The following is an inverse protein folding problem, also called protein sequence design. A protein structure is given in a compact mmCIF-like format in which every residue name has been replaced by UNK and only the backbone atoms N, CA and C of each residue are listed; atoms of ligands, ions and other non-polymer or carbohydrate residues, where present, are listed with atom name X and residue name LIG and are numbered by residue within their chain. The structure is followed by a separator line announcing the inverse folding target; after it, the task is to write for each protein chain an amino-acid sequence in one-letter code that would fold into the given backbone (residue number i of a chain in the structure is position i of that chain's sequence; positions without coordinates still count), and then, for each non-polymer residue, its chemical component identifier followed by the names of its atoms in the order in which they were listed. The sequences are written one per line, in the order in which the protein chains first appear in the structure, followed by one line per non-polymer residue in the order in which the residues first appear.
data_IF_762284671322
#
_entry.id   IF_762284671322
#
_cell.length_a   1.000
_cell.length_b   1.000
_cell.length_c   1.000
_cell.angle_alpha   90.00
_cell.angle_beta   90.00
_cell.angle_gamma   90.00
#
_symmetry.space_group_name_H-M   'P 1'
#
loop_
_entity.id
_entity.type
_entity.pdbx_description
1 polymer ?
#
# COMPACT_ATOMS: atom_id res chain seq x y z
N UNK A 1 6.13 14.52 16.26
CA UNK A 1 4.39 14.11 16.23
C UNK A 1 3.89 14.91 16.92
N UNK A 2 4.44 16.21 17.66
CA UNK A 2 3.94 17.39 17.91
C UNK A 2 4.30 18.86 17.49
N UNK A 3 3.70 19.66 17.34
CA UNK A 3 4.23 21.43 16.75
C UNK A 3 3.67 22.58 17.56
N UNK A 4 4.08 23.46 17.93
CA UNK A 4 3.33 24.29 18.47
C UNK A 4 2.39 25.32 17.20
N UNK A 5 0.85 25.54 17.46
CA UNK A 5 0.39 26.40 16.95
C UNK A 5 0.76 27.87 17.39
N UNK A 6 -0.03 28.50 16.38
CA UNK A 6 0.15 30.25 16.89
C UNK A 6 0.42 30.53 18.08
N UNK A 7 -0.27 30.24 19.55
CA UNK A 7 -0.60 30.58 20.68
C UNK A 7 0.45 29.75 21.42
N UNK A 8 1.38 29.15 20.76
CA UNK A 8 2.39 28.02 21.34
C UNK A 8 1.89 26.89 22.36
N UNK A 9 0.72 26.82 21.73
CA UNK A 9 -0.08 25.56 22.63
C UNK A 9 0.80 24.03 21.57
N UNK A 10 0.73 23.19 22.18
CA UNK A 10 1.18 22.03 21.68
C UNK A 10 0.31 21.11 20.64
N UNK A 11 0.09 20.80 19.77
CA UNK A 11 -0.98 20.29 18.58
C UNK A 11 0.08 19.20 17.95
N UNK A 12 -0.81 18.23 17.62
CA UNK A 12 -0.66 16.48 17.18
C UNK A 12 -0.17 17.46 14.99
N UNK A 13 0.70 16.87 15.06
CA UNK A 13 1.31 17.31 13.36
C UNK A 13 0.39 15.98 12.63
N UNK A 14 0.07 16.41 11.73
CA UNK A 14 -0.56 15.49 10.89
C UNK A 14 0.01 13.83 10.62
N UNK A 15 1.44 13.96 10.70
CA UNK A 15 2.18 12.42 10.70
C UNK A 15 1.63 11.89 11.99
N UNK A 16 1.61 12.88 12.93
CA UNK A 16 1.00 12.96 14.57
C UNK A 16 -0.57 11.78 14.59
N UNK A 17 -1.15 12.20 14.30
CA UNK A 17 -2.55 11.82 13.65
C UNK A 17 -2.69 10.59 12.67
N UNK A 18 -1.94 10.74 12.03
CA UNK A 18 -2.16 9.54 11.11
C UNK A 18 -1.38 8.21 11.64
N UNK A 19 -0.89 7.91 12.77
CA UNK A 19 0.50 7.51 13.29
C UNK A 19 -0.16 7.13 14.50
N UNK A 20 -0.44 8.06 15.41
CA UNK A 20 -1.04 7.33 16.80
C UNK A 20 -2.17 7.99 17.21
N UNK A 21 -3.34 8.42 16.21
CA UNK A 21 -4.37 8.54 16.68
C UNK A 21 -5.46 6.57 15.82
N UNK A 22 -6.25 6.74 17.41
CA UNK A 22 -7.44 5.22 16.48
C UNK A 22 -8.00 5.81 15.14
N UNK A 23 -8.91 7.01 15.10
CA UNK A 23 -9.61 6.96 14.50
C UNK A 23 -8.99 8.11 13.20
N UNK A 24 -7.94 8.10 12.90
CA UNK A 24 -7.22 9.92 12.00
C UNK A 24 -8.52 10.08 11.04
N UNK A 25 -9.46 8.99 10.57
CA UNK A 25 -10.31 9.17 9.73
C UNK A 25 -11.16 10.61 9.88
N UNK A 26 -10.92 10.81 11.50
CA UNK A 26 -12.11 11.82 12.22
C UNK A 26 -11.49 13.32 11.76
N UNK A 27 -10.65 13.37 11.87
CA UNK A 27 -9.55 14.28 11.57
C UNK A 27 -9.21 14.57 9.79
N UNK A 28 -8.86 13.98 9.53
CA UNK A 28 -8.68 14.09 8.29
C UNK A 28 -9.97 12.62 7.59
N UNK A 29 -10.63 13.20 6.76
CA UNK A 29 -11.88 12.74 6.39
C UNK A 29 -11.45 11.42 5.33
N UNK A 30 -10.56 11.40 4.65
CA UNK A 30 -9.78 10.64 3.47
C UNK A 30 -8.65 9.68 4.11
N UNK A 31 -7.95 9.89 5.54
CA UNK A 31 -7.29 8.51 5.88
C UNK A 31 -7.54 7.22 6.15
N UNK A 32 -7.92 6.80 5.16
CA UNK A 32 -8.22 5.22 5.03
C UNK A 32 -7.85 4.73 3.96
N UNK A 33 -7.45 3.42 3.83
CA UNK A 33 -7.75 2.48 2.81
C UNK A 33 -9.23 1.76 2.23
N UNK A 34 -9.72 2.07 1.23
CA UNK A 34 -10.89 1.45 0.60
C UNK A 34 -10.86 0.57 -0.09
N UNK A 35 -11.04 -0.88 0.26
CA UNK A 35 -10.01 -2.55 -0.20
C UNK A 35 -11.64 -2.85 -1.02
N UNK A 36 -11.57 -3.41 -2.07
CA UNK A 36 -12.30 -3.97 -2.84
C UNK A 36 -11.93 -5.41 -3.58
N UNK A 37 -12.58 -6.58 -3.13
CA UNK A 37 -12.22 -7.83 -4.09
C UNK A 37 -13.38 -8.13 -4.93
N UNK A 38 -13.23 -8.36 -6.06
CA UNK A 38 -14.25 -8.53 -7.43
C UNK A 38 -13.77 -9.95 -7.72
N UNK A 39 -14.65 -10.75 -7.93
CA UNK A 39 -14.43 -12.13 -8.91
C UNK A 39 -14.12 -12.25 -10.58
N UNK A 40 -14.52 -10.55 -11.18
CA UNK A 40 -14.37 -10.88 -12.29
C UNK A 40 -12.94 -10.10 -12.68
N UNK A 41 -12.34 -9.41 -13.70
CA UNK A 41 -11.68 -8.83 -14.54
C UNK A 41 -12.03 -7.59 -14.37
N UNK A 42 -14.01 -7.19 -14.26
CA UNK A 42 -13.99 -6.28 -14.33
C UNK A 42 -14.65 -5.54 -13.02
N UNK A 43 -14.76 -4.22 -12.87
CA UNK A 43 -15.08 -3.23 -11.96
C UNK A 43 -16.60 -3.39 -11.82
N UNK A 44 -17.45 -4.42 -11.19
CA UNK A 44 -19.11 -4.72 -11.61
C UNK A 44 -19.02 -5.11 -10.16
N UNK A 45 -20.04 -4.32 -9.37
CA UNK A 45 -20.90 -4.87 -8.25
C UNK A 45 -21.32 -6.11 -7.81
N UNK A 46 -22.10 -6.60 -8.67
CA UNK A 46 -22.23 -7.69 -9.22
C UNK A 46 -21.46 -8.94 -8.60
N UNK A 47 -20.15 -8.68 -8.97
CA UNK A 47 -19.08 -9.66 -8.98
C UNK A 47 -18.49 -9.55 -7.59
N UNK A 48 -18.77 -8.01 -6.90
CA UNK A 48 -17.81 -8.17 -5.71
C UNK A 48 -17.88 -9.42 -4.37
N UNK A 49 -16.98 -9.29 -4.17
CA UNK A 49 -16.61 -10.43 -3.41
C UNK A 49 -16.55 -10.71 -1.67
N UNK A 50 -16.08 -9.28 -1.45
CA UNK A 50 -15.54 -8.63 -0.28
C UNK A 50 -15.28 -7.25 -0.59
N UNK A 51 -15.42 -6.33 0.31
CA UNK A 51 -15.25 -4.82 0.55
C UNK A 51 -15.12 -4.47 2.13
N UNK A 52 -14.20 -3.72 2.29
CA UNK A 52 -13.95 -2.88 3.57
C UNK A 52 -13.34 -1.71 3.53
N UNK A 53 -13.78 -0.38 4.23
CA UNK A 53 -12.87 0.79 4.26
C UNK A 53 -12.03 0.27 5.44
N UNK A 54 -10.61 0.37 5.41
CA UNK A 54 -9.99 -0.22 6.28
C UNK A 54 -9.48 1.57 6.84
N UNK A 55 -9.30 1.74 8.33
CA UNK A 55 -9.45 3.07 8.95
C UNK A 55 -8.13 2.28 9.99
N UNK A 56 -7.81 3.42 10.88
CA UNK A 56 -6.98 3.40 12.05
C UNK A 56 -5.53 3.73 12.17
N UNK A 57 -4.80 3.98 12.52
CA UNK A 57 -3.27 4.43 12.37
C UNK A 57 -2.62 3.54 10.98
N UNK A 58 -1.88 4.25 10.08
CA UNK A 58 -1.26 4.03 8.91
C UNK A 58 -0.68 2.01 8.87
N UNK A 59 0.12 2.19 10.54
CA UNK A 59 0.48 0.64 9.98
C UNK A 59 -0.90 -0.05 10.31
N UNK A 60 -1.73 -0.06 11.05
CA UNK A 60 -3.29 -0.91 11.18
C UNK A 60 -3.29 -0.92 9.40
N UNK A 61 -3.65 0.58 8.92
CA UNK A 61 -4.44 0.63 7.70
C UNK A 61 -3.20 -0.53 6.70
N UNK A 62 -2.10 -0.65 6.96
CA UNK A 62 -1.15 -1.67 5.95
C UNK A 62 -1.36 -2.72 6.54
N UNK A 63 -1.62 -3.54 7.75
CA UNK A 63 -1.47 -4.61 8.35
C UNK A 63 -2.94 -5.50 7.84
N UNK A 64 -4.13 -4.70 7.70
CA UNK A 64 -5.24 -4.69 7.46
C UNK A 64 -5.69 -4.85 6.27
N UNK A 65 -4.95 -4.46 5.40
CA UNK A 65 -5.10 -4.15 3.64
C UNK A 65 -4.11 -5.55 3.47
N UNK A 66 -3.02 -6.07 3.79
CA UNK A 66 -2.37 -6.92 3.82
C UNK A 66 -3.17 -8.61 3.93
N UNK A 67 -3.69 -8.44 4.87
CA UNK A 67 -4.60 -9.40 5.57
C UNK A 67 -6.03 -9.42 4.58
N UNK A 68 -6.29 -8.17 4.00
CA UNK A 68 -7.16 -8.21 3.46
C UNK A 68 -6.90 -9.00 1.44
N UNK A 69 -5.87 -9.15 1.41
CA UNK A 69 -5.26 -9.06 0.08
C UNK A 69 -5.21 -10.59 0.15
N UNK A 70 -4.23 -11.21 1.40
CA UNK A 70 -4.22 -12.55 2.19
C UNK A 70 -5.41 -13.26 2.30
N UNK A 71 -6.61 -13.28 2.32
CA UNK A 71 -7.58 -13.49 2.63
C UNK A 71 -8.47 -14.20 1.36
N UNK A 72 -8.10 -12.88 0.64
CA UNK A 72 -9.16 -12.83 -0.91
C UNK A 72 -8.30 -13.42 -1.73
N UNK A 73 -7.06 -13.60 -1.82
CA UNK A 73 -6.27 -14.46 -2.91
C UNK A 73 -6.46 -15.75 -2.97
N UNK A 74 -6.16 -15.96 -4.79
CA UNK A 74 -6.33 -17.13 -4.61
C UNK A 74 -4.75 -17.90 -4.39
N UNK A 75 -4.88 -19.28 -4.13
CA UNK A 75 -4.39 -19.88 -3.75
C UNK A 75 -3.85 -21.39 -4.16
N UNK A 76 -3.12 -21.76 -5.32
CA UNK A 76 -3.32 -22.75 -6.11
C UNK A 76 -1.96 -23.86 -5.51
N UNK A 77 -2.27 -24.88 -5.95
CA UNK A 77 -1.03 -26.57 -5.50
C UNK A 77 -0.98 -26.83 -6.69
N UNK A 78 0.57 -27.34 -6.45
CA UNK A 78 0.93 -27.95 -7.24
C UNK A 78 1.58 -29.78 -6.36
N UNK A 79 1.38 -30.78 -6.61
CA UNK A 79 2.04 -32.27 -6.23
C UNK A 79 3.06 -32.77 -6.86
N UNK A 80 4.28 -32.32 -6.06
CA UNK A 80 5.41 -32.92 -7.04
C UNK A 80 6.35 -32.75 -6.04
N UNK A 81 7.25 -34.00 -5.27
CA UNK A 81 6.57 -35.07 -4.63
C UNK A 81 6.24 -34.44 -3.61
N UNK A 82 6.01 -32.90 -2.76
CA UNK A 82 5.34 -32.31 -1.62
C UNK A 82 4.74 -31.26 -2.85
N UNK A 83 3.57 -30.80 -1.58
CA UNK A 83 2.95 -30.21 -1.80
C UNK A 83 3.31 -28.36 -1.92
N UNK A 84 3.54 -27.52 -3.39
CA UNK A 84 3.80 -26.44 -3.44
C UNK A 84 3.02 -25.47 -3.86
N UNK A 85 2.72 -24.85 -2.79
CA UNK A 85 1.47 -23.46 -2.97
C UNK A 85 1.95 -22.69 -3.57
N UNK A 86 1.20 -22.00 -4.81
CA UNK A 86 1.35 -21.24 -5.40
C UNK A 86 0.13 -20.06 -5.40
N UNK A 87 0.78 -18.53 -4.40
CA UNK A 87 -0.10 -17.95 -4.39
C UNK A 87 -0.58 -16.75 -5.48
N UNK A 88 -1.43 -16.09 -5.66
CA UNK A 88 -1.98 -15.42 -7.12
C UNK A 88 -0.55 -14.18 -6.75
N UNK A 89 -0.58 -13.37 -5.63
CA UNK A 89 0.48 -12.47 -5.57
C UNK A 89 1.28 -12.85 -4.39
N UNK A 90 3.10 -12.27 -4.72
CA UNK A 90 3.69 -12.24 -3.69
C UNK A 90 3.26 -11.38 -2.81
N UNK A 91 2.72 -11.99 -1.83
CA UNK A 91 2.76 -11.01 -0.10
C UNK A 91 3.83 -9.94 -0.20
N UNK A 92 5.21 -10.22 -0.22
CA UNK A 92 5.99 -9.25 0.22
C UNK A 92 5.70 -8.12 -0.97
N UNK A 93 5.49 -8.83 -2.12
CA UNK A 93 5.33 -7.30 -2.93
C UNK A 93 4.37 -6.59 -2.69
N UNK A 94 3.44 -7.26 -2.20
CA UNK A 94 2.27 -6.03 -2.07
C UNK A 94 2.71 -5.89 -0.92
N UNK A 95 3.01 -6.03 0.70
CA UNK A 95 3.40 -5.62 1.31
C UNK A 95 4.15 -3.92 1.23
N UNK A 96 5.03 -4.03 0.42
CA UNK A 96 5.41 -2.87 -0.07
C UNK A 96 5.10 -1.84 -1.22
N UNK A 97 3.95 -2.78 -1.54
CA UNK A 97 2.80 -1.53 -2.49
C UNK A 97 2.18 -0.62 -1.28
N UNK A 98 1.32 -1.75 -0.56
CA UNK A 98 0.78 -0.90 0.34
C UNK A 98 1.49 -0.03 1.80
N UNK A 99 2.58 0.00 1.88
CA UNK A 99 3.43 0.63 2.85
C UNK A 99 4.04 2.17 1.85
N UNK A 100 4.42 1.91 0.57
CA UNK A 100 4.28 3.03 -0.54
C UNK A 100 3.41 3.56 -0.47
N UNK A 101 2.01 3.70 -0.78
CA UNK A 101 0.50 3.89 -0.92
C UNK A 101 0.45 4.28 0.21
N UNK A 102 0.33 4.48 1.67
CA UNK A 102 0.13 5.12 2.62
C UNK A 102 1.56 6.20 3.00
N UNK A 103 2.45 5.85 2.67
CA UNK A 103 3.52 6.74 2.85
C UNK A 103 3.83 7.82 2.19
N UNK A 104 3.99 7.57 1.16
CA UNK A 104 3.96 9.14 0.04
C UNK A 104 2.80 9.26 -0.74
N UNK A 105 1.14 9.29 -0.03
CA UNK A 105 0.21 10.05 -0.46
C UNK A 105 0.07 11.08 0.33
N UNK A 106 -0.62 11.81 -0.60
CA UNK A 106 -1.00 13.32 -0.42
C UNK A 106 -1.70 13.73 0.38
N UNK A 107 -1.65 13.58 1.58
CA UNK A 107 -3.28 13.65 2.92
C UNK A 107 -3.93 15.52 2.78
N UNK A 108 -3.17 16.20 2.04
CA UNK A 108 -3.56 17.29 1.67
C UNK A 108 -4.93 17.37 0.66
N UNK A 109 -5.03 16.37 -0.53
CA UNK A 109 -5.96 16.52 -1.24
C UNK A 109 -7.05 15.37 -1.01
N UNK A 110 -8.26 16.75 -0.36
CA UNK A 110 -9.38 16.24 0.01
C UNK A 110 -9.90 15.32 -0.79
N UNK A 111 -11.41 14.50 -0.59
CA UNK A 111 -11.71 13.95 -1.39
C UNK A 111 -11.70 13.02 -2.36
N UNK A 112 -10.04 12.53 -1.99
CA UNK A 112 -9.40 11.40 -2.48
C UNK A 112 -8.63 10.52 -1.54
N UNK A 113 -8.54 9.06 -1.58
CA UNK A 113 -8.75 8.07 -0.64
C UNK A 113 -7.63 6.98 -1.66
N UNK A 114 -6.46 5.92 -1.06
CA UNK A 114 -6.52 5.11 -1.35
C UNK A 114 -7.37 4.17 -1.70
N UNK A 115 -7.20 3.58 -2.85
CA UNK A 115 -8.10 2.63 -3.50
C UNK A 115 -7.21 1.27 -3.61
N UNK A 116 -7.97 0.04 -2.84
CA UNK A 116 -7.18 -1.10 -3.07
C UNK A 116 -8.07 -2.08 -4.51
N UNK A 117 -8.32 -2.63 -5.10
CA UNK A 117 -9.10 -3.06 -6.04
C UNK A 117 -8.10 -4.48 -6.16
N UNK A 118 -9.07 -5.64 -5.95
CA UNK A 118 -8.45 -6.99 -6.07
C UNK A 118 -9.38 -7.82 -6.99
N UNK A 119 -8.64 -7.90 -8.49
CA UNK A 119 -9.75 -8.37 -9.71
C UNK A 119 -9.22 -10.00 -9.74
N UNK A 120 -9.58 -10.71 -10.51
CA UNK A 120 -9.23 -11.83 -10.84
C UNK A 120 -7.88 -12.43 -11.43
N UNK A 121 -7.35 -11.29 -12.01
CA UNK A 121 -6.52 -11.43 -12.58
C UNK A 121 -5.13 -10.19 -12.33
N UNK A 122 -5.24 -9.38 -11.63
CA UNK A 122 -4.69 -8.12 -10.70
C UNK A 122 -5.10 -7.44 -9.49
N UNK A 123 -3.84 -6.97 -9.02
CA UNK A 123 -4.56 -5.99 -7.77
C UNK A 123 -4.10 -4.70 -8.20
N UNK A 124 -4.86 -3.59 -7.93
CA UNK A 124 -4.59 -2.38 -8.50
C UNK A 124 -4.63 -1.58 -7.26
N UNK A 125 -3.61 -0.81 -6.85
CA UNK A 125 -3.27 0.26 -6.08
C UNK A 125 -3.27 1.62 -6.13
N UNK A 126 -4.28 2.47 -6.05
CA UNK A 126 -4.66 3.89 -6.25
C UNK A 126 -4.05 4.79 -4.87
N UNK A 127 -2.83 5.82 -5.24
CA UNK A 127 -2.13 6.15 -4.26
C UNK A 127 -2.94 7.81 -4.69
N UNK A 128 -3.06 9.07 -3.64
CA UNK A 128 -3.54 10.20 -4.63
C UNK A 128 -1.99 10.76 -4.25
N UNK A 129 -1.46 11.68 -5.34
CA UNK A 129 -0.19 12.62 -5.38
C UNK A 129 0.31 12.77 -6.58
N UNK A 130 0.73 13.65 -6.89
CA UNK A 130 1.57 13.60 -8.19
C UNK A 130 2.91 13.01 -8.33
N UNK A 131 3.77 12.90 -8.70
CA UNK A 131 5.44 12.37 -8.85
C UNK A 131 6.14 13.68 -8.02
N UNK A 132 6.82 13.59 -7.09
CA UNK A 132 7.85 14.87 -7.29
C UNK A 132 8.65 15.11 -8.30
N UNK A 133 8.77 16.14 -8.25
CA UNK A 133 9.34 17.20 -9.47
C UNK A 133 10.31 16.55 -10.68
N UNK A 134 10.97 16.44 -9.76
CA UNK A 134 12.14 15.10 -10.20
C UNK A 134 11.89 13.95 -10.35
N UNK A 135 10.99 13.03 -10.24
CA UNK A 135 10.92 11.40 -10.48
C UNK A 135 9.70 11.43 -11.48
N UNK A 136 10.43 10.55 -12.61
CA UNK A 136 9.49 10.11 -13.21
C UNK A 136 8.98 8.58 -12.85
N UNK A 137 8.04 8.03 -13.60
CA UNK A 137 7.78 6.92 -13.28
C UNK A 137 8.66 5.70 -13.85
N UNK A 138 9.33 6.48 -14.76
CA UNK A 138 11.02 5.32 -15.05
C UNK A 138 12.41 5.87 -14.26
N UNK A 139 11.84 6.60 -13.21
CA UNK A 139 13.04 6.56 -12.30
C UNK A 139 12.91 6.58 -11.14
N UNK A 140 11.22 5.71 -10.97
CA UNK A 140 10.74 5.41 -9.42
C UNK A 140 11.37 4.52 -8.75
N UNK A 141 12.20 3.47 -9.24
CA UNK A 141 13.30 2.29 -9.00
C UNK A 141 14.61 2.97 -8.60
N UNK A 142 14.96 4.10 -8.75
CA UNK A 142 16.45 4.61 -9.00
C UNK A 142 16.46 5.62 -8.02
N UNK A 143 15.67 6.59 -8.00
CA UNK A 143 15.18 7.70 -6.68
C UNK A 143 14.60 7.75 -5.22
N UNK A 144 15.31 7.98 -4.25
CA UNK A 144 14.17 8.70 -2.77
C UNK A 144 13.73 9.87 -3.29
N UNK A 145 12.27 10.22 -3.40
CA UNK A 145 11.94 11.19 -2.87
C UNK A 145 10.83 11.65 -1.48
N UNK A 146 10.70 11.76 -0.63
CA UNK A 146 9.56 11.49 0.99
C UNK A 146 9.29 12.55 0.84
N UNK A 147 7.77 12.66 0.22
CA UNK A 147 6.94 13.90 0.74
C UNK A 147 6.88 14.14 2.26
N UNK A 148 6.55 13.22 2.95
CA UNK A 148 6.53 13.52 4.05
C UNK A 148 7.55 12.49 4.95
N UNK A 149 8.66 13.41 5.14
CA UNK A 149 10.07 12.52 6.23
C UNK A 149 9.73 12.16 7.11
N UNK A 150 8.83 12.82 8.09
CA UNK A 150 8.44 12.62 9.37
C UNK A 150 7.43 11.18 9.50
N UNK A 151 6.28 11.27 8.61
CA UNK A 151 5.63 9.96 8.48
C UNK A 151 6.16 8.51 8.08
N UNK A 152 7.97 8.71 6.95
CA UNK A 152 8.31 7.97 6.61
C UNK A 152 9.27 7.32 7.61
N UNK A 153 10.07 8.61 8.45
CA UNK A 153 10.46 8.28 9.72
C UNK A 153 9.79 7.28 10.69
N UNK A 154 8.90 7.78 10.93
CA UNK A 154 7.59 7.25 11.76
C UNK A 154 7.33 5.65 11.31
N UNK A 155 7.42 5.52 10.29
CA UNK A 155 7.38 4.34 9.76
C UNK A 155 8.06 3.08 9.73
N UNK A 156 9.44 3.50 9.60
CA UNK A 156 10.89 3.07 9.53
C UNK A 156 11.21 3.13 11.18
N UNK A 157 10.72 3.12 11.94
CA UNK A 157 10.59 3.01 13.35
C UNK A 157 9.73 2.47 14.14
N UNK A 158 8.09 1.85 13.36
CA UNK A 158 7.26 0.97 13.76
C UNK A 158 7.19 -0.46 13.31
N UNK A 159 7.57 -1.56 14.15
CA UNK A 159 8.14 -2.75 13.87
C UNK A 159 6.47 -3.36 13.32
N UNK A 160 6.75 -4.64 12.57
CA UNK A 160 5.96 -5.65 11.96
C UNK A 160 5.08 -6.42 12.93
N UNK A 161 4.06 -6.35 13.13
CA UNK A 161 3.06 -7.08 13.90
C UNK A 161 2.28 -7.53 13.05
N UNK A 162 2.37 -8.67 12.33
CA UNK A 162 2.01 -9.30 11.49
C UNK A 162 2.17 -10.58 11.33
N UNK A 163 0.86 -11.60 12.00
CA UNK A 163 1.44 -12.83 12.47
C UNK A 163 1.74 -13.80 11.03
N UNK A 164 2.61 -14.59 10.92
CA UNK A 164 2.91 -15.56 10.24
C UNK A 164 3.31 -14.49 9.01
N UNK A 165 4.09 -13.32 9.44
CA UNK A 165 4.57 -12.58 8.18
C UNK A 165 5.64 -13.16 7.35
N UNK A 166 6.00 -13.38 5.78
CA UNK A 166 6.41 -13.85 5.26
C UNK A 166 8.12 -13.29 4.77
N UNK A 167 8.01 -11.51 4.60
CA UNK A 167 8.74 -10.86 4.49
C UNK A 167 9.83 -10.91 5.44
N UNK A 168 11.00 -10.36 4.94
CA UNK A 168 12.01 -9.95 4.95
C UNK A 168 12.66 -8.91 6.12
N UNK A 169 11.66 -7.81 6.42
CA UNK A 169 11.18 -6.68 6.69
C UNK A 169 11.07 -6.44 8.44
N UNK A 170 11.36 -6.21 8.98
CA UNK A 170 11.38 -5.88 10.91
C UNK A 170 10.81 -4.63 11.07
N UNK A 171 10.48 -3.83 10.36
CA UNK A 171 9.84 -2.38 10.27
C UNK A 171 9.28 -1.95 8.67
N UNK A 172 7.86 -1.69 9.07
CA UNK A 172 7.07 -0.85 8.22
C UNK A 172 7.64 -0.08 6.88
N UNK A 173 8.48 0.64 6.99
CA UNK A 173 9.49 1.23 5.98
C UNK A 173 11.07 1.03 5.66
N UNK A 174 11.78 0.79 5.12
CA UNK A 174 13.30 0.94 4.78
C UNK A 174 13.95 2.40 4.03
N UNK A 175 14.75 3.22 4.59
CA UNK A 175 14.75 4.62 4.06
C UNK A 175 16.29 4.10 2.61
N UNK A 176 16.37 2.50 2.97
CA UNK A 176 17.51 2.29 1.70
C UNK A 176 16.80 2.82 -0.18
N UNK A 177 15.43 2.70 0.04
CA UNK A 177 15.21 3.03 -1.17
C UNK A 177 14.74 1.35 -1.96
N UNK A 178 14.71 0.31 -1.29
CA UNK A 178 14.20 -1.35 -1.51
C UNK A 178 12.81 -1.61 -2.26
N UNK A 179 11.94 -0.66 -1.80
CA UNK A 179 10.62 -0.95 -1.86
C UNK A 179 10.35 -1.15 -3.28
N UNK A 180 10.69 -0.34 -4.07
CA UNK A 180 10.35 -0.52 -5.41
C UNK A 180 10.68 -1.63 -5.99
N UNK A 181 12.35 -1.62 -6.00
CA UNK A 181 13.01 -2.74 -6.92
C UNK A 181 12.25 -4.05 -6.48
N UNK A 182 11.81 -4.36 -4.80
CA UNK A 182 11.35 -5.33 -4.29
C UNK A 182 9.92 -5.82 -5.12
N UNK A 183 8.93 -4.73 -5.26
CA UNK A 183 7.56 -4.94 -5.71
C UNK A 183 8.07 -5.22 -7.30
N UNK A 184 8.95 -4.41 -8.52
CA UNK A 184 9.27 -5.24 -9.31
C UNK A 184 9.39 -7.04 -9.72
N UNK A 185 10.84 -6.73 -8.37
CA UNK A 185 11.49 -8.14 -8.58
C UNK A 185 10.20 -9.51 -8.51
N UNK A 186 9.45 -9.62 -7.06
CA UNK A 186 8.71 -10.29 -6.07
C UNK A 186 7.36 -10.68 -7.14
N UNK A 187 7.08 -9.61 -7.69
CA UNK A 187 5.73 -9.56 -8.50
C UNK A 187 6.01 -10.50 -10.28
N UNK A 188 7.16 -9.84 -10.88
CA UNK A 188 7.56 -10.45 -11.62
C UNK A 188 8.00 -12.20 -11.68
N UNK A 189 8.67 -12.74 -10.90
CA UNK A 189 9.42 -13.93 -9.96
C UNK A 189 7.68 -14.52 -9.71
N UNK A 190 6.72 -14.01 -8.85
CA UNK A 190 5.56 -14.48 -9.17
C UNK A 190 4.38 -15.27 -10.20
N UNK A 191 4.30 -14.13 -10.81
CA UNK A 191 3.93 -13.40 -11.86
C UNK A 191 4.12 -14.08 -13.51
N UNK A 192 5.41 -14.17 -13.17
CA UNK A 192 5.86 -13.83 -15.00
C UNK A 192 6.13 -12.20 -15.62
N UNK A 193 5.29 -11.46 -14.70
CA UNK A 193 4.53 -9.88 -15.75
C UNK A 193 4.94 -8.98 -14.58
N UNK A 194 5.90 -8.08 -15.12
CA UNK A 194 6.07 -6.53 -14.31
C UNK A 194 5.18 -6.34 -13.90
N UNK A 195 5.40 -5.34 -13.19
CA UNK A 195 3.91 -4.71 -12.26
C UNK A 195 4.11 -3.41 -13.54
N UNK A 196 3.17 -2.90 -13.35
CA UNK A 196 3.14 -1.33 -14.26
C UNK A 196 2.10 -0.08 -13.31
N UNK A 197 3.29 0.68 -13.40
CA UNK A 197 2.86 2.37 -12.82
C UNK A 197 2.39 3.23 -13.61
N UNK A 198 0.97 3.91 -13.18
CA UNK A 198 0.40 4.84 -14.40
C UNK A 198 0.69 5.51 -13.90
N UNK A 199 0.82 7.47 -14.16
CA UNK A 199 0.31 8.21 -13.45
C UNK A 199 -1.32 8.86 -14.52
N UNK A 200 -2.20 9.09 -13.50
CA UNK A 200 -3.43 9.21 -13.79
C UNK A 200 -3.71 10.71 -13.28
N UNK A 201 -4.03 11.69 -14.87
CA UNK A 201 -4.34 12.98 -15.14
C UNK A 201 -3.17 13.86 -14.07
N UNK A 202 -1.79 13.42 -13.57
CA UNK A 202 -1.03 13.81 -13.12
C UNK A 202 -1.19 13.36 -11.73
N UNK A 203 -2.52 13.47 -11.17
CA UNK A 203 -2.74 13.64 -9.71
C UNK A 203 -2.92 11.93 -9.37
N UNK A 204 -2.84 11.04 -9.27
CA UNK A 204 -3.01 9.69 -8.66
C UNK A 204 -2.11 8.70 -9.17
N UNK A 205 -0.86 8.10 -8.83
CA UNK A 205 -0.38 7.05 -8.84
C UNK A 205 -1.39 5.38 -9.06
N UNK A 206 -1.23 5.22 -9.80
CA UNK A 206 -2.08 3.52 -9.76
C UNK A 206 -0.70 2.42 -10.03
N UNK A 207 -0.71 1.31 -9.21
CA UNK A 207 0.38 0.57 -9.34
C UNK A 207 -0.70 -0.46 -9.88
N UNK A 208 -0.54 -1.56 -11.01
CA UNK A 208 -1.13 -2.64 -10.98
C UNK A 208 -0.03 -4.29 -10.71
N UNK A 209 -0.54 -4.94 -9.99
CA UNK A 209 0.60 -6.02 -9.72
C UNK A 209 -0.35 -7.26 -10.67
N UNK A 210 0.30 -7.93 -11.38
CA UNK A 210 -0.45 -9.01 -11.90
C UNK A 210 -0.72 -10.34 -11.46
N UNK A 211 -1.53 -11.04 -11.65
CA UNK A 211 -1.81 -11.94 -10.77
C UNK A 211 -1.13 -13.58 -11.57
N UNK A 212 -0.77 -14.35 -10.51
CA UNK A 212 -0.47 -15.29 -11.55
C UNK A 212 -1.31 -16.68 -12.00
N UNK A 213 -1.08 -16.71 -13.31
CA UNK A 213 -1.72 -17.29 -13.92
C UNK A 213 -2.15 -18.95 -13.77
#
# INVERSE_FOLDING_TARGET
MLTPDEENNLCPTVSGILMASEEPHQYITNAFIQAVAYRSTERNAAYQLDARDITGPLNVQVTEAYRFVEKNMTVKAIKTPGRIDLPQYALQAVFEALVNAVAHRDYSIQNSKIRLHMFSDRLEIFSPGHLPNTITIESLHLRQASRNELTNSLLARCPIMIENYTGKRHFFMDKRGEGVPIILSESKKNSGILPEYKLIDNTELMLTIFGRK
#
